data_IF_792496269575
#
_entry.id   IF_792496269575
#
_cell.length_a   1.000
_cell.length_b   1.000
_cell.length_c   1.000
_cell.angle_alpha   90.00
_cell.angle_beta   90.00
_cell.angle_gamma   90.00
#
_symmetry.space_group_name_H-M   'P 1'
#
loop_
_entity.id
_entity.type
_entity.pdbx_description
1 polymer ?
#
# COMPACT_ATOMS: atom_id res chain seq x y z
N UNK A 1 11.35 12.18 -21.20
CA UNK A 1 12.51 11.81 -21.72
C UNK A 1 12.66 11.50 -23.13
N UNK A 2 12.63 12.33 -24.23
CA UNK A 2 12.38 12.27 -25.46
C UNK A 2 13.52 11.95 -26.28
N UNK A 3 13.85 10.78 -26.51
CA UNK A 3 14.67 9.96 -27.42
C UNK A 3 14.51 11.33 -28.99
N UNK A 4 15.75 12.59 -29.51
CA UNK A 4 15.54 13.44 -30.25
C UNK A 4 16.17 12.55 -31.61
N UNK A 5 15.70 12.09 -33.02
CA UNK A 5 15.85 11.27 -33.29
C UNK A 5 17.17 11.46 -34.70
N UNK A 6 17.87 11.37 -34.22
CA UNK A 6 19.11 12.62 -35.11
C UNK A 6 19.93 11.91 -35.99
N UNK A 7 19.05 10.88 -35.98
CA UNK A 7 19.76 9.76 -37.70
C UNK A 7 18.87 9.91 -38.47
N UNK A 8 17.98 10.46 -38.89
CA UNK A 8 16.84 10.85 -40.14
C UNK A 8 17.35 12.51 -40.68
N UNK A 9 17.99 13.35 -40.33
CA UNK A 9 18.31 14.67 -40.98
C UNK A 9 19.29 14.33 -41.32
N UNK A 10 20.92 13.89 -40.99
CA UNK A 10 21.79 13.66 -41.78
C UNK A 10 21.77 12.72 -43.32
N UNK A 11 20.45 12.26 -43.58
CA UNK A 11 19.74 11.74 -44.88
C UNK A 11 19.22 12.37 -45.94
N UNK A 12 18.75 13.57 -45.50
CA UNK A 12 17.87 14.58 -46.34
C UNK A 12 19.01 15.77 -46.62
N UNK A 13 19.82 15.44 -45.87
CA UNK A 13 21.67 16.83 -46.44
C UNK A 13 22.05 16.22 -47.31
N UNK A 14 22.26 14.45 -47.63
CA UNK A 14 22.80 14.34 -48.65
C UNK A 14 22.60 14.57 -49.52
N UNK A 15 21.11 14.30 -50.09
CA UNK A 15 20.56 14.78 -51.18
C UNK A 15 20.36 16.22 -51.80
N UNK A 16 20.45 17.09 -51.09
CA UNK A 16 20.08 18.21 -51.87
C UNK A 16 21.69 18.59 -52.18
N UNK A 17 23.09 18.14 -51.82
CA UNK A 17 23.86 18.49 -52.61
C UNK A 17 24.48 18.02 -53.62
N UNK A 18 24.04 16.71 -53.73
CA UNK A 18 24.36 15.75 -54.76
C UNK A 18 23.26 16.12 -56.19
N UNK A 19 22.40 16.98 -56.16
CA UNK A 19 21.13 17.31 -57.09
C UNK A 19 22.05 18.87 -57.33
N UNK A 20 22.60 19.55 -56.69
CA UNK A 20 23.37 21.03 -56.93
C UNK A 20 24.10 21.20 -58.05
N UNK A 21 25.34 19.64 -58.03
CA UNK A 21 26.48 19.10 -58.82
C UNK A 21 26.16 19.30 -60.05
N UNK A 22 25.03 18.75 -60.14
CA UNK A 22 24.63 17.59 -61.79
C UNK A 22 24.16 19.18 -62.44
N UNK A 23 23.17 19.81 -62.21
CA UNK A 23 22.84 21.15 -62.69
C UNK A 23 23.35 22.20 -63.23
N UNK A 24 24.80 22.53 -62.64
CA UNK A 24 25.42 23.08 -62.58
C UNK A 24 26.39 22.59 -64.07
N UNK A 25 27.05 21.50 -63.76
CA UNK A 25 27.66 20.87 -65.20
C UNK A 25 27.12 20.83 -66.28
N UNK A 26 25.70 20.44 -66.17
CA UNK A 26 24.75 20.55 -67.58
C UNK A 26 24.48 21.72 -68.01
N UNK A 27 24.31 23.26 -67.45
CA UNK A 27 24.28 24.28 -67.24
C UNK A 27 25.66 25.10 -68.39
N UNK A 28 26.58 24.55 -68.26
CA UNK A 28 28.32 24.89 -68.87
C UNK A 28 28.03 23.97 -70.06
N UNK A 29 27.94 22.67 -69.91
CA UNK A 29 27.69 21.91 -71.16
C UNK A 29 26.77 22.47 -72.37
N UNK A 30 25.39 23.26 -71.87
CA UNK A 30 24.54 23.17 -73.15
C UNK A 30 25.07 25.04 -73.39
N UNK A 31 25.46 25.68 -72.60
CA UNK A 31 26.13 27.05 -73.12
C UNK A 31 27.21 26.61 -73.98
N UNK A 32 28.24 25.56 -74.35
CA UNK A 32 29.15 25.32 -74.76
C UNK A 32 29.14 25.00 -76.24
N UNK A 33 27.49 24.06 -76.06
CA UNK A 33 26.59 23.65 -77.76
C UNK A 33 26.19 24.45 -78.39
N UNK A 34 25.49 25.62 -77.30
CA UNK A 34 24.76 26.72 -78.17
C UNK A 34 25.89 27.56 -78.70
N UNK A 35 27.25 28.07 -78.46
CA UNK A 35 28.31 28.58 -78.86
C UNK A 35 28.70 28.19 -79.99
N UNK A 36 28.97 26.79 -80.11
CA UNK A 36 29.41 25.74 -80.60
C UNK A 36 28.66 25.74 -82.43
N UNK A 37 27.27 25.67 -81.82
CA UNK A 37 26.25 25.65 -83.08
C UNK A 37 26.04 26.97 -83.91
N UNK A 38 25.98 28.36 -82.95
CA UNK A 38 26.32 29.13 -83.43
C UNK A 38 27.41 29.92 -84.50
N UNK A 39 28.71 28.93 -83.89
CA UNK A 39 29.91 29.17 -84.87
C UNK A 39 30.16 28.04 -86.30
N UNK A 40 28.80 27.40 -86.20
CA UNK A 40 29.03 26.30 -87.54
C UNK A 40 27.65 26.95 -88.54
N UNK A 41 26.90 27.87 -88.37
CA UNK A 41 25.63 28.25 -89.17
C UNK A 41 26.46 29.06 -90.06
N UNK A 42 27.36 29.85 -90.09
CA UNK A 42 28.65 31.00 -91.08
C UNK A 42 29.14 30.32 -91.88
N UNK A 43 29.23 29.77 -92.67
CA UNK A 43 30.36 29.24 -93.28
C UNK A 43 31.08 30.38 -94.41
N UNK A 44 30.74 31.02 -94.38
CA UNK A 44 31.13 32.60 -95.96
C UNK A 44 31.84 33.58 -95.39
N UNK A 45 32.30 33.07 -93.77
CA UNK A 45 33.73 33.75 -93.56
C UNK A 45 35.07 33.49 -93.54
N UNK A 46 35.21 32.15 -94.08
CA UNK A 46 36.77 31.21 -94.64
C UNK A 46 37.57 31.91 -95.70
N UNK A 47 36.80 32.23 -96.53
CA UNK A 47 36.89 32.33 -97.91
C UNK A 47 37.57 33.01 -98.69
N UNK A 48 38.42 34.50 -97.76
CA UNK A 48 39.30 35.14 -97.96
C UNK A 48 40.72 35.31 -97.74
N UNK A 49 41.58 34.98 -99.01
CA UNK A 49 42.75 35.19 -98.05
C UNK A 49 43.66 36.63 -98.03
N UNK A 50 42.43 37.28 -97.96
CA UNK A 50 43.45 38.77 -97.43
C UNK A 50 42.76 39.00 -95.71
N UNK A 51 42.75 38.33 -94.92
CA UNK A 51 42.27 38.34 -94.13
C UNK A 51 43.34 38.07 -93.06
N UNK A 52 44.28 38.12 -93.68
CA UNK A 52 46.38 37.56 -92.84
C UNK A 52 46.34 39.16 -92.44
N UNK A 53 45.70 39.77 -90.98
CA UNK A 53 46.24 41.18 -90.52
C UNK A 53 45.15 41.16 -89.50
N UNK A 54 45.99 40.21 -88.32
CA UNK A 54 45.40 40.27 -86.67
C UNK A 54 45.95 42.16 -86.05
N UNK A 55 45.01 42.66 -86.39
CA UNK A 55 45.34 43.67 -85.82
C UNK A 55 43.54 44.68 -85.50
N UNK A 56 42.21 43.65 -85.02
CA UNK A 56 41.13 44.12 -84.86
C UNK A 56 40.84 42.71 -83.06
N UNK A 57 41.39 43.27 -82.19
CA UNK A 57 40.01 43.98 -81.42
C UNK A 57 40.10 45.40 -80.37
N UNK A 58 41.35 45.86 -80.54
CA UNK A 58 42.14 46.72 -79.19
C UNK A 58 43.40 47.46 -79.73
N UNK A 59 43.57 47.53 -80.93
CA UNK A 59 44.98 47.95 -81.26
C UNK A 59 46.40 47.78 -80.73
N UNK A 60 45.95 46.67 -80.21
CA UNK A 60 47.89 45.88 -79.92
C UNK A 60 47.93 45.64 -80.66
N UNK A 61 49.85 44.63 -80.83
CA UNK A 61 50.36 43.87 -81.63
C UNK A 61 50.29 42.12 -81.60
N UNK A 62 50.57 41.27 -82.08
CA UNK A 62 50.24 40.06 -81.83
C UNK A 62 51.90 39.89 -80.90
N UNK A 63 52.09 40.39 -80.78
CA UNK A 63 53.14 40.31 -80.04
C UNK A 63 52.98 40.74 -77.87
N UNK A 64 52.00 41.52 -77.95
CA UNK A 64 51.17 42.16 -76.99
C UNK A 64 50.26 41.15 -76.36
N UNK A 65 49.50 40.62 -77.51
CA UNK A 65 48.48 39.31 -76.89
C UNK A 65 49.36 37.88 -76.40
N UNK A 66 50.59 37.74 -77.09
CA UNK A 66 51.86 37.06 -76.01
C UNK A 66 51.57 37.32 -74.75
N UNK A 67 52.39 38.40 -74.51
CA UNK A 67 52.71 39.23 -73.78
C UNK A 67 51.74 39.08 -72.60
N UNK A 68 50.58 39.41 -72.66
CA UNK A 68 48.94 39.36 -71.88
C UNK A 68 48.97 37.81 -71.69
N UNK A 69 48.88 36.59 -72.82
CA UNK A 69 48.44 35.68 -72.56
C UNK A 69 49.54 34.69 -71.56
N UNK A 70 51.39 35.05 -71.38
CA UNK A 70 51.93 34.62 -70.56
C UNK A 70 51.42 35.05 -69.21
N UNK A 71 51.21 36.19 -69.41
CA UNK A 71 50.61 37.23 -67.52
C UNK A 71 49.96 36.48 -66.88
N UNK A 72 48.60 36.40 -67.77
CA UNK A 72 47.17 35.34 -67.51
C UNK A 72 48.11 34.21 -67.12
N UNK A 73 48.46 33.51 -67.80
CA UNK A 73 49.01 31.65 -67.53
C UNK A 73 49.92 31.84 -66.06
N UNK A 74 50.49 33.14 -65.58
CA UNK A 74 51.21 33.23 -64.92
C UNK A 74 50.00 33.60 -63.26
N UNK A 75 49.37 34.20 -63.74
CA UNK A 75 48.22 34.68 -62.85
C UNK A 75 47.80 33.23 -62.15
N UNK A 76 47.27 32.44 -63.35
CA UNK A 76 46.61 31.03 -63.38
C UNK A 76 47.03 30.30 -62.52
N UNK A 77 48.69 30.30 -62.43
CA UNK A 77 49.46 29.38 -61.75
C UNK A 77 49.36 30.25 -60.62
N UNK A 78 49.53 30.53 -59.62
CA UNK A 78 49.81 32.09 -58.77
C UNK A 78 48.23 31.44 -58.03
N UNK A 79 46.66 31.67 -59.26
CA UNK A 79 46.07 31.35 -58.13
C UNK A 79 46.03 29.92 -57.66
N UNK A 80 46.05 29.01 -59.02
CA UNK A 80 46.22 27.68 -58.70
C UNK A 80 46.83 27.14 -57.27
N UNK A 81 48.25 27.77 -56.52
CA UNK A 81 49.05 27.46 -56.07
C UNK A 81 48.17 28.32 -54.95
N UNK A 82 47.43 29.51 -54.72
CA UNK A 82 46.86 29.85 -53.64
C UNK A 82 45.84 29.41 -52.95
N UNK A 83 45.09 28.47 -54.12
CA UNK A 83 44.06 27.67 -53.80
C UNK A 83 44.46 26.07 -53.01
N UNK A 84 45.74 25.86 -53.48
CA UNK A 84 46.70 24.70 -53.25
C UNK A 84 46.41 25.16 -51.11
N UNK A 85 46.95 26.47 -51.16
CA UNK A 85 47.23 26.93 -49.77
C UNK A 85 45.94 27.00 -48.69
N UNK A 86 44.80 27.43 -49.40
CA UNK A 86 43.83 27.42 -48.92
C UNK A 86 43.16 25.81 -48.79
N UNK A 87 43.25 25.42 -49.04
CA UNK A 87 42.73 23.89 -49.06
C UNK A 87 43.34 23.08 -48.28
N UNK A 88 44.75 22.92 -48.16
CA UNK A 88 45.53 22.45 -47.37
C UNK A 88 45.54 22.93 -45.83
N UNK A 89 44.75 24.55 -45.92
CA UNK A 89 44.78 25.14 -44.16
C UNK A 89 43.45 24.74 -44.23
N UNK A 90 42.30 24.43 -44.74
CA UNK A 90 40.95 23.82 -44.62
C UNK A 90 41.35 22.70 -43.87
N UNK A 91 41.92 22.14 -44.72
CA UNK A 91 41.90 20.05 -44.18
C UNK A 91 42.65 20.31 -43.13
N UNK A 92 44.04 21.13 -42.46
CA UNK A 92 44.08 20.84 -41.19
C UNK A 92 43.54 21.69 -40.21
N UNK A 93 42.67 22.60 -40.31
CA UNK A 93 41.85 23.09 -39.70
C UNK A 93 40.77 22.16 -39.15
N UNK A 94 40.05 21.64 -40.52
CA UNK A 94 39.05 20.63 -40.36
C UNK A 94 39.60 19.50 -39.03
N UNK A 95 41.42 18.69 -39.37
CA UNK A 95 41.66 17.61 -38.59
C UNK A 95 41.59 18.38 -37.08
N UNK A 96 42.36 19.20 -36.67
CA UNK A 96 42.34 20.02 -35.24
C UNK A 96 40.67 20.21 -34.90
N UNK A 97 39.92 20.47 -35.27
CA UNK A 97 38.65 20.59 -34.82
C UNK A 97 38.20 19.17 -34.47
N UNK A 98 38.05 18.51 -35.66
CA UNK A 98 37.59 16.99 -35.60
C UNK A 98 38.17 16.26 -34.20
N UNK A 99 39.63 16.41 -34.16
CA UNK A 99 40.28 15.45 -32.71
C UNK A 99 39.83 16.81 -31.48
N UNK A 100 39.58 17.99 -31.17
CA UNK A 100 39.18 18.63 -30.37
C UNK A 100 37.58 18.10 -29.93
N UNK A 101 36.67 17.92 -31.17
CA UNK A 101 35.10 17.03 -30.86
C UNK A 101 35.36 16.14 -30.28
N UNK A 102 36.28 15.56 -30.92
CA UNK A 102 36.58 13.63 -30.08
C UNK A 102 36.82 13.30 -28.92
N UNK A 103 37.45 14.16 -28.64
CA UNK A 103 37.97 15.17 -26.74
C UNK A 103 36.97 15.20 -26.45
N UNK A 104 36.24 16.10 -27.12
CA UNK A 104 35.04 16.69 -25.67
C UNK A 104 34.02 15.36 -26.06
N UNK A 105 33.82 14.71 -27.04
CA UNK A 105 32.52 13.28 -26.91
C UNK A 105 33.47 12.54 -26.12
N UNK A 106 34.09 12.36 -25.86
CA UNK A 106 35.20 11.35 -24.78
C UNK A 106 35.14 11.51 -23.71
N UNK A 107 34.79 13.18 -23.47
CA UNK A 107 35.09 13.92 -21.98
C UNK A 107 33.03 13.78 -21.66
N UNK A 108 32.57 14.06 -22.34
CA UNK A 108 31.07 13.82 -22.18
C UNK A 108 30.81 12.11 -21.73
N UNK A 109 31.15 11.26 -22.58
CA UNK A 109 30.66 9.76 -22.13
C UNK A 109 30.68 9.74 -21.08
N UNK A 110 32.29 9.69 -20.69
CA UNK A 110 32.85 9.42 -19.30
C UNK A 110 31.98 9.95 -18.30
N UNK A 111 31.72 11.54 -18.44
CA UNK A 111 30.78 12.54 -17.07
C UNK A 111 29.21 11.52 -16.98
N UNK A 112 28.33 11.52 -18.59
CA UNK A 112 27.16 10.85 -18.61
C UNK A 112 27.43 9.14 -17.80
N UNK A 113 28.54 8.31 -18.49
CA UNK A 113 28.46 7.39 -17.71
C UNK A 113 29.09 7.22 -16.11
N UNK A 114 29.38 8.37 -16.05
CA UNK A 114 29.25 8.84 -14.26
C UNK A 114 27.98 8.98 -13.65
N UNK A 115 27.14 9.83 -14.09
CA UNK A 115 25.93 10.46 -13.76
C UNK A 115 25.21 9.22 -13.61
N UNK A 116 24.87 8.09 -14.60
CA UNK A 116 23.93 6.81 -14.89
C UNK A 116 24.53 6.37 -13.45
N UNK A 117 25.64 5.88 -13.77
CA UNK A 117 26.18 4.97 -12.17
C UNK A 117 26.11 5.27 -11.41
N UNK A 118 25.86 6.32 -10.70
CA UNK A 118 25.40 7.81 -9.47
C UNK A 118 23.88 6.85 -9.21
N UNK A 119 23.38 7.31 -10.21
CA UNK A 119 21.80 7.68 -10.47
C UNK A 119 21.31 6.27 -10.37
N UNK A 120 22.05 5.01 -10.81
CA UNK A 120 21.62 3.94 -10.49
C UNK A 120 22.32 3.38 -9.84
N UNK A 121 22.98 3.63 -8.55
CA UNK A 121 23.29 3.72 -7.11
C UNK A 121 22.17 3.92 -6.35
N UNK A 122 21.89 5.46 -6.67
CA UNK A 122 21.02 6.02 -5.68
C UNK A 122 19.10 5.19 -5.76
N UNK A 123 19.03 4.70 -7.27
CA UNK A 123 18.16 4.05 -7.42
C UNK A 123 17.70 2.65 -6.64
N UNK A 124 18.82 1.65 -6.39
CA UNK A 124 19.22 0.47 -5.65
C UNK A 124 18.82 0.81 -4.24
N UNK A 125 19.85 2.20 -3.59
CA UNK A 125 19.64 2.61 -2.53
C UNK A 125 18.07 2.77 -2.01
N UNK A 126 17.70 3.65 -2.61
CA UNK A 126 16.11 4.08 -2.75
C UNK A 126 15.14 2.82 -2.85
N UNK A 127 15.46 2.11 -3.48
CA UNK A 127 14.48 0.97 -3.56
C UNK A 127 14.31 -0.41 -2.30
N UNK A 128 15.78 -0.37 -1.64
CA UNK A 128 16.19 -1.13 -0.50
C UNK A 128 15.54 -0.33 0.90
N UNK A 129 15.18 1.04 0.44
CA UNK A 129 14.90 1.74 1.72
C UNK A 129 13.16 1.56 1.60
N UNK A 130 12.74 1.61 0.60
CA UNK A 130 11.54 1.40 0.18
C UNK A 130 10.82 -0.20 0.51
N UNK A 131 11.93 -1.14 0.03
CA UNK A 131 11.25 -2.92 0.42
C UNK A 131 10.78 -2.76 1.86
N UNK A 132 11.81 -1.97 2.93
CA UNK A 132 12.69 -2.17 4.22
C UNK A 132 11.41 -1.42 4.65
N UNK A 133 11.15 -0.25 4.11
CA UNK A 133 9.75 0.24 4.93
C UNK A 133 8.29 -0.17 4.76
N UNK A 134 8.47 -0.86 3.40
CA UNK A 134 7.34 -1.75 3.31
C UNK A 134 7.22 -3.03 3.99
N UNK A 135 7.88 -3.73 4.51
CA UNK A 135 8.66 -4.80 5.38
C UNK A 135 7.96 -4.12 6.59
N UNK A 136 8.51 -3.34 7.09
CA UNK A 136 7.80 -3.05 8.46
C UNK A 136 6.13 -2.15 8.24
N UNK A 137 5.91 -1.75 7.82
CA UNK A 137 4.38 -1.59 7.47
C UNK A 137 3.61 -2.48 7.36
N UNK A 138 3.96 -4.07 6.84
CA UNK A 138 3.68 -4.97 7.23
C UNK A 138 3.16 -5.66 8.22
N UNK A 139 4.61 -5.76 9.24
CA UNK A 139 4.67 -6.09 10.37
C UNK A 139 4.01 -5.20 11.08
N UNK A 140 3.47 -4.31 11.01
CA UNK A 140 3.29 -3.34 11.98
C UNK A 140 1.52 -3.81 11.86
N UNK A 141 1.06 -3.62 10.41
CA UNK A 141 -0.53 -4.30 10.21
C UNK A 141 -0.57 -5.60 10.59
N UNK A 142 0.52 -6.61 10.99
CA UNK A 142 -0.01 -7.89 11.56
C UNK A 142 -0.15 -7.74 13.05
N UNK A 143 0.61 -7.04 13.30
CA UNK A 143 0.83 -6.65 14.76
C UNK A 143 -0.77 -6.00 15.45
N UNK A 144 -1.33 -5.11 14.49
CA UNK A 144 -2.64 -4.64 14.90
C UNK A 144 -3.39 -5.61 14.87
N UNK A 145 -3.52 -6.29 13.75
CA UNK A 145 -4.93 -7.59 13.70
C UNK A 145 -4.60 -8.33 15.01
N UNK A 146 -3.74 -8.47 14.91
CA UNK A 146 -2.97 -9.41 16.34
C UNK A 146 -4.02 -8.74 17.18
N UNK A 147 -3.63 -7.55 17.52
CA UNK A 147 -4.10 -6.59 19.12
C UNK A 147 -5.37 -6.73 18.84
N UNK A 148 -6.10 -6.58 17.74
CA UNK A 148 -7.69 -6.41 17.18
C UNK A 148 -7.81 -7.09 18.02
N UNK A 149 -8.29 -9.16 17.32
CA UNK A 149 -8.06 -9.83 17.70
C UNK A 149 -8.42 -10.38 18.68
N UNK A 150 -7.11 -10.07 20.16
CA UNK A 150 -6.93 -10.29 21.14
C UNK A 150 -8.23 -9.31 21.85
N UNK A 151 -8.06 -7.88 21.91
CA UNK A 151 -9.29 -7.09 22.06
C UNK A 151 -10.62 -7.32 21.94
N UNK A 152 -10.68 -7.93 20.96
CA UNK A 152 -11.80 -8.78 21.12
C UNK A 152 -12.29 -9.85 21.86
N UNK A 153 -11.51 -10.36 21.90
CA UNK A 153 -11.75 -12.00 22.81
C UNK A 153 -11.55 -11.06 24.17
N UNK A 154 -11.14 -10.54 24.46
CA UNK A 154 -11.19 -9.53 25.87
C UNK A 154 -12.51 -9.10 25.96
N UNK A 155 -12.66 -8.38 25.14
CA UNK A 155 -13.96 -7.56 25.33
C UNK A 155 -15.38 -8.84 25.42
N UNK A 156 -15.13 -9.93 24.44
CA UNK A 156 -16.07 -10.96 24.62
C UNK A 156 -16.16 -11.69 26.09
N UNK A 157 -14.79 -11.59 27.02
CA UNK A 157 -14.73 -12.28 28.14
C UNK A 157 -15.37 -11.44 28.75
N UNK A 158 -14.97 -9.96 28.75
CA UNK A 158 -15.49 -8.72 29.98
C UNK A 158 -16.08 -8.26 29.93
N UNK A 159 -17.29 -8.83 28.74
CA UNK A 159 -18.27 -8.00 28.46
C UNK A 159 -19.50 -7.98 29.28
N UNK A 160 -20.21 -7.44 29.67
CA UNK A 160 -22.07 -7.66 30.35
C UNK A 160 -21.89 -8.96 30.04
N UNK A 161 -22.66 -9.84 31.43
CA UNK A 161 -23.30 -10.72 31.15
C UNK A 161 -24.67 -10.49 30.84
N UNK A 162 -24.83 -11.34 29.51
CA UNK A 162 -26.25 -11.75 28.67
C UNK A 162 -26.96 -12.92 28.40
N UNK A 163 -27.98 -12.75 29.03
CA UNK A 163 -28.93 -14.03 28.59
C UNK A 163 -29.40 -14.09 27.61
N UNK A 164 -29.70 -14.74 26.29
CA UNK A 164 -30.89 -15.25 25.58
C UNK A 164 -31.94 -15.46 26.76
N UNK A 165 -33.15 -14.68 27.38
CA UNK A 165 -34.35 -14.70 27.56
C UNK A 165 -34.96 -15.97 26.97
N UNK A 166 -35.29 -15.81 25.72
CA UNK A 166 -35.89 -17.04 25.12
C UNK A 166 -35.55 -18.71 25.56
N UNK A 167 -34.17 -18.63 24.53
CA UNK A 167 -33.75 -19.68 24.91
C UNK A 167 -33.55 -20.38 26.46
N UNK A 168 -33.36 -19.44 27.39
CA UNK A 168 -33.33 -19.58 28.99
C UNK A 168 -34.92 -19.94 29.35
N UNK A 169 -36.19 -19.29 28.66
CA UNK A 169 -37.19 -19.53 28.95
C UNK A 169 -37.64 -21.22 28.78
N UNK A 170 -37.10 -21.31 27.30
CA UNK A 170 -37.74 -22.24 26.82
C UNK A 170 -37.19 -23.70 27.73
N UNK A 171 -35.73 -23.99 28.11
CA UNK A 171 -35.32 -25.00 29.17
C UNK A 171 -35.93 -24.91 30.00
N UNK A 172 -36.89 -23.86 30.79
CA UNK A 172 -37.25 -24.02 32.31
C UNK A 172 -38.64 -24.13 31.99
N UNK A 173 -39.68 -24.41 30.70
CA UNK A 173 -40.82 -24.67 30.75
C UNK A 173 -40.97 -26.17 31.09
N UNK A 174 -40.38 -27.16 30.81
CA UNK A 174 -40.56 -29.06 31.32
C UNK A 174 -39.92 -29.04 32.78
N UNK A 175 -39.88 -28.11 33.39
CA UNK A 175 -39.20 -28.74 34.87
C UNK A 175 -40.17 -28.64 35.83
N UNK A 176 -40.10 -28.92 37.36
CA UNK A 176 -40.65 -28.71 38.77
C UNK A 176 -40.52 -27.22 38.96
N UNK A 177 -41.20 -26.62 39.38
CA UNK A 177 -41.33 -24.98 39.51
C UNK A 177 -41.16 -25.14 40.87
N UNK A 178 -40.18 -24.19 41.41
CA UNK A 178 -40.41 -23.76 43.07
C UNK A 178 -39.85 -22.17 43.22
N UNK A 179 -40.19 -21.48 44.15
CA UNK A 179 -39.95 -19.91 44.33
C UNK A 179 -38.92 -19.53 44.54
N UNK A 180 -38.44 -18.65 43.71
CA UNK A 180 -37.01 -18.27 43.50
C UNK A 180 -37.28 -16.45 43.89
N UNK A 181 -35.92 -16.72 44.80
CA UNK A 181 -35.77 -15.24 44.95
C UNK A 181 -34.58 -14.88 44.55
N UNK A 182 -34.25 -13.58 43.68
CA UNK A 182 -33.36 -12.67 43.32
C UNK A 182 -32.92 -11.85 43.86
N UNK A 183 -31.59 -11.84 44.44
CA UNK A 183 -30.68 -11.22 45.57
C UNK A 183 -29.25 -10.53 44.37
N UNK A 184 -29.06 -8.81 44.33
CA UNK A 184 -27.37 -8.68 43.67
C UNK A 184 -27.28 -8.00 44.08
N UNK A 185 -25.84 -8.10 43.86
CA UNK A 185 -25.05 -6.75 44.69
C UNK A 185 -25.17 -5.25 43.86
N UNK A 186 -25.45 -4.55 44.99
CA UNK A 186 -26.35 -2.81 44.86
C UNK A 186 -25.08 -1.91 43.90
N UNK A 187 -23.83 -2.60 44.13
CA UNK A 187 -22.44 -1.51 43.69
C UNK A 187 -22.34 -1.64 42.33
N UNK A 188 -22.51 -2.56 42.07
CA UNK A 188 -22.45 -3.41 40.57
C UNK A 188 -23.50 -3.25 39.45
N UNK A 189 -23.51 -2.12 38.45
CA UNK A 189 -24.62 -1.61 37.62
C UNK A 189 -24.92 -3.14 36.29
N UNK A 190 -24.15 -3.94 36.34
CA UNK A 190 -24.29 -5.42 35.26
C UNK A 190 -24.76 -6.08 36.47
N UNK A 191 -24.68 -6.33 37.58
CA UNK A 191 -25.30 -7.38 38.75
C UNK A 191 -27.11 -7.26 38.30
N UNK A 192 -27.40 -5.64 38.54
CA UNK A 192 -28.82 -5.57 38.47
C UNK A 192 -29.31 -5.36 37.04
N UNK A 193 -28.67 -5.30 35.83
CA UNK A 193 -28.97 -5.59 34.74
C UNK A 193 -29.41 -7.13 34.51
N UNK A 194 -28.51 -8.31 34.84
CA UNK A 194 -28.44 -9.53 34.85
C UNK A 194 -28.99 -9.91 36.21
N UNK A 195 -29.87 -9.29 36.74
CA UNK A 195 -30.46 -9.98 37.64
C UNK A 195 -32.54 -9.63 37.06
N UNK A 196 -32.52 -8.77 36.24
CA UNK A 196 -33.51 -8.40 35.57
C UNK A 196 -33.52 -9.17 34.77
N UNK A 197 -33.06 -9.44 33.64
CA UNK A 197 -32.62 -10.96 32.60
C UNK A 197 -33.13 -12.01 33.14
N UNK A 198 -32.76 -12.43 34.33
CA UNK A 198 -32.76 -14.01 35.15
C UNK A 198 -34.44 -13.47 35.63
N UNK A 199 -34.72 -12.80 36.28
CA UNK A 199 -35.80 -12.53 36.38
C UNK A 199 -37.87 -12.59 35.45
N UNK A 200 -36.64 -11.93 34.42
CA UNK A 200 -37.64 -11.98 32.91
C UNK A 200 -37.76 -13.57 32.26
N UNK A 201 -36.47 -13.93 32.22
CA UNK A 201 -36.72 -15.45 31.39
C UNK A 201 -37.41 -16.59 32.90
N UNK A 202 -37.36 -16.17 34.54
CA UNK A 202 -38.17 -17.15 34.74
C UNK A 202 -39.82 -16.63 34.54
N UNK A 203 -39.94 -15.63 34.69
CA UNK A 203 -41.41 -15.30 34.80
C UNK A 203 -41.86 -15.50 33.39
N UNK A 204 -41.39 -15.18 32.26
CA UNK A 204 -41.53 -16.22 30.78
C UNK A 204 -42.21 -17.24 31.01
N UNK A 205 -40.98 -17.86 32.15
CA UNK A 205 -41.45 -19.70 31.90
C UNK A 205 -42.38 -20.47 33.23
N UNK A 206 -43.14 -18.68 33.53
CA UNK A 206 -44.01 -18.78 34.55
C UNK A 206 -43.52 -19.37 36.28
N UNK A 207 -42.50 -19.24 36.36
CA UNK A 207 -41.80 -19.78 37.90
C UNK A 207 -42.13 -18.71 38.74
N UNK A 208 -42.50 -19.48 39.48
CA UNK A 208 -43.07 -18.54 40.84
C UNK A 208 -41.23 -17.53 41.70
N UNK A 209 -41.51 -16.00 40.86
CA UNK A 209 -40.30 -15.29 41.30
C UNK A 209 -40.92 -13.93 41.62
N UNK A 210 -39.64 -13.55 42.90
CA UNK A 210 -39.77 -12.50 43.53
C UNK A 210 -39.42 -11.30 42.73
N UNK A 211 -39.79 -10.00 42.56
CA UNK A 211 -38.81 -8.63 41.92
C UNK A 211 -37.51 -9.18 42.15
N UNK A 212 -36.34 -8.89 41.76
CA UNK A 212 -34.83 -8.72 42.37
C UNK A 212 -35.02 -7.61 43.31
N UNK A 213 -34.46 -7.97 44.40
CA UNK A 213 -33.52 -6.84 45.54
C UNK A 213 -32.30 -6.61 45.35
N UNK A 214 -32.07 -5.62 46.04
CA UNK A 214 -30.42 -5.71 46.27
C UNK A 214 -30.32 -6.25 47.15
N UNK A 215 -28.99 -6.72 47.53
CA UNK A 215 -28.00 -7.78 48.88
C UNK A 215 -28.53 -6.77 50.11
N UNK A 216 -29.09 -7.27 51.02
CA UNK A 216 -29.16 -6.22 52.33
C UNK A 216 -27.96 -6.81 52.93
N UNK A 217 -27.12 -5.34 53.90
CA UNK A 217 -25.98 -5.63 54.87
C UNK A 217 -26.25 -7.22 55.87
N UNK A 218 -28.01 -7.49 56.29
CA UNK A 218 -28.20 -8.62 56.86
C UNK A 218 -27.79 -9.54 56.25
N UNK A 219 -28.40 -9.71 55.26
CA UNK A 219 -28.40 -11.25 54.07
C UNK A 219 -26.97 -11.00 54.04
N UNK A 220 -25.91 -10.34 53.55
CA UNK A 220 -24.53 -10.38 53.90
C UNK A 220 -23.65 -10.96 54.82
N UNK A 221 -24.21 -10.69 56.06
CA UNK A 221 -23.22 -10.95 57.90
C UNK A 221 -24.28 -13.27 57.36
N UNK A 222 -24.80 -13.77 56.43
CA UNK A 222 -25.30 -15.09 56.68
C UNK A 222 -24.54 -15.77 56.50
N UNK A 223 -23.86 -15.31 55.22
CA UNK A 223 -22.90 -15.82 54.08
C UNK A 223 -21.39 -16.01 55.07
N UNK A 224 -21.40 -14.63 56.31
CA UNK A 224 -20.53 -14.63 56.51
C UNK A 224 -19.89 -15.86 57.54
N UNK A 225 -20.83 -16.82 57.72
CA UNK A 225 -20.51 -18.05 58.88
C UNK A 225 -20.09 -18.94 58.41
N UNK A 226 -19.67 -19.23 57.24
CA UNK A 226 -18.12 -19.79 57.06
C UNK A 226 -16.96 -19.88 57.95
N UNK A 227 -16.28 -21.28 58.40
CA UNK A 227 -15.84 -21.34 59.55
C UNK A 227 -14.46 -20.43 59.45
N UNK A 228 -15.14 -19.21 60.64
CA UNK A 228 -13.97 -18.20 60.47
C UNK A 228 -12.76 -17.48 59.75
N UNK A 229 -13.63 -17.04 58.58
CA UNK A 229 -12.75 -16.19 57.69
C UNK A 229 -13.45 -14.83 58.10
N UNK A 230 -12.06 -14.18 58.35
CA UNK A 230 -12.08 -13.01 58.65
C UNK A 230 -12.91 -12.14 57.50
N UNK A 231 -13.92 -11.48 57.83
CA UNK A 231 -15.27 -11.34 56.88
C UNK A 231 -14.91 -10.18 57.01
N UNK A 232 -13.86 -9.44 57.88
CA UNK A 232 -13.44 -7.74 57.36
C UNK A 232 -12.73 -7.07 56.59
N UNK A 233 -12.38 -8.26 55.87
CA UNK A 233 -11.17 -8.58 54.51
C UNK A 233 -11.69 -8.81 53.47
N UNK A 234 -13.07 -9.69 53.08
CA UNK A 234 -13.53 -10.12 52.17
C UNK A 234 -14.67 -9.37 51.77
N UNK A 235 -14.20 -8.73 50.40
CA UNK A 235 -15.51 -8.09 49.09
C UNK A 235 -16.24 -8.92 49.50
N UNK A 236 -17.95 -8.23 49.62
CA UNK A 236 -19.05 -8.03 49.77
C UNK A 236 -19.37 -9.79 48.66
N UNK A 237 -19.19 -9.05 47.43
CA UNK A 237 -18.69 -10.26 46.34
C UNK A 237 -18.28 -11.76 46.62
N UNK A 238 -17.48 -11.43 47.35
CA UNK A 238 -16.52 -13.38 47.77
C UNK A 238 -17.46 -13.92 48.72
N UNK A 239 -18.50 -13.11 49.63
CA UNK A 239 -18.91 -13.35 50.82
C UNK A 239 -20.05 -14.20 50.48
N UNK A 240 -21.06 -13.14 49.31
CA UNK A 240 -21.99 -13.52 48.50
C UNK A 240 -21.99 -15.19 47.43
N UNK A 241 -20.72 -15.74 47.46
CA UNK A 241 -20.37 -17.25 47.14
C UNK A 241 -20.04 -16.65 45.75
N UNK A 242 -19.77 -15.36 44.88
CA UNK A 242 -19.67 -15.01 43.83
C UNK A 242 -18.69 -15.68 42.86
N UNK A 243 -18.04 -17.14 43.22
CA UNK A 243 -17.34 -18.03 42.42
C UNK A 243 -17.49 -18.99 41.23
N UNK A 244 -16.74 -19.02 40.03
CA UNK A 244 -16.19 -18.06 39.34
C UNK A 244 -17.15 -16.91 38.47
N UNK A 245 -18.40 -17.59 38.45
CA UNK A 245 -19.05 -16.94 37.50
C UNK A 245 -20.05 -15.42 37.50
N UNK A 246 -19.63 -15.43 39.27
CA UNK A 246 -20.31 -14.50 39.78
C UNK A 246 -21.82 -14.31 39.90
N UNK A 247 -22.58 -16.01 39.96
CA UNK A 247 -23.93 -16.22 40.50
C UNK A 247 -24.09 -17.40 40.76
N UNK A 248 -24.81 -17.87 41.73
CA UNK A 248 -24.95 -18.32 42.73
C UNK A 248 -26.05 -18.76 43.06
N UNK A 249 -26.65 -20.20 43.18
CA UNK A 249 -27.95 -20.64 43.61
C UNK A 249 -27.82 -21.21 45.44
N UNK A 250 -28.12 -20.24 45.92
CA UNK A 250 -28.40 -21.13 47.34
C UNK A 250 -29.92 -22.45 47.37
N UNK A 251 -29.78 -22.75 48.42
CA UNK A 251 -30.58 -23.99 48.14
C UNK A 251 -30.38 -24.53 49.54
N UNK A 252 -31.67 -24.99 50.05
CA UNK A 252 -31.48 -25.79 51.51
C UNK A 252 -30.68 -27.13 51.28
N UNK A 253 -29.74 -27.30 52.41
CA UNK A 253 -29.08 -28.44 52.52
C UNK A 253 -29.01 -29.42 51.64
N UNK A 254 -30.28 -30.49 51.70
CA UNK A 254 -30.64 -31.43 51.03
C UNK A 254 -30.87 -31.47 49.32
N UNK A 255 -31.37 -30.49 49.16
CA UNK A 255 -31.50 -29.77 47.76
C UNK A 255 -30.02 -29.57 47.06
N UNK A 256 -29.40 -28.91 48.09
CA UNK A 256 -28.04 -28.49 47.04
C UNK A 256 -26.78 -29.43 47.33
N UNK A 257 -26.78 -30.46 47.82
CA UNK A 257 -26.29 -31.79 48.21
C UNK A 257 -26.57 -32.82 46.80
N UNK A 258 -28.08 -32.17 46.38
CA UNK A 258 -28.11 -33.50 45.10
C UNK A 258 -27.68 -32.90 44.02
N UNK A 259 -27.42 -31.63 43.73
CA UNK A 259 -26.26 -30.98 42.66
C UNK A 259 -24.63 -31.29 42.81
N UNK A 260 -24.44 -30.64 43.37
CA UNK A 260 -23.18 -31.29 44.49
C UNK A 260 -22.36 -32.45 43.91
N UNK A 261 -23.65 -33.22 44.64
CA UNK A 261 -23.01 -35.13 44.22
C UNK A 261 -22.47 -35.50 42.82
N UNK A 262 -23.64 -35.72 42.02
CA UNK A 262 -23.99 -36.19 41.11
C UNK A 262 -23.79 -35.82 39.78
N UNK A 263 -23.05 -36.59 38.70
CA UNK A 263 -23.03 -36.49 37.51
C UNK A 263 -24.27 -35.45 36.65
N UNK A 264 -24.63 -34.79 35.93
CA UNK A 264 -25.18 -33.70 35.57
C UNK A 264 -26.11 -34.77 34.91
N UNK A 265 -26.15 -35.54 34.37
CA UNK A 265 -26.92 -36.49 33.49
C UNK A 265 -27.85 -37.60 34.12
N UNK A 266 -27.43 -37.49 35.37
CA UNK A 266 -28.01 -39.05 36.20
C UNK A 266 -29.37 -38.73 37.36
N UNK A 267 -28.95 -37.56 37.42
CA UNK A 267 -29.38 -36.75 38.81
C UNK A 267 -31.49 -36.27 38.18
N UNK A 268 -31.70 -36.94 39.31
CA UNK A 268 -33.73 -36.89 38.93
C UNK A 268 -33.64 -35.02 38.68
N UNK A 269 -35.09 -35.09 38.10
CA UNK A 269 -35.20 -33.27 37.49
C UNK A 269 -35.94 -32.99 38.57
N UNK A 270 -35.21 -32.18 39.30
CA UNK A 270 -35.78 -31.12 40.23
C UNK A 270 -35.58 -29.98 39.95
N UNK A 271 -36.50 -28.81 40.51
CA UNK A 271 -36.50 -27.91 40.45
C UNK A 271 -34.96 -26.96 40.36
N UNK A 272 -34.23 -27.41 41.21
CA UNK A 272 -32.73 -27.06 41.52
C UNK A 272 -32.16 -27.09 40.21
N UNK A 273 -32.39 -28.74 39.53
CA UNK A 273 -31.27 -29.34 38.72
C UNK A 273 -31.73 -28.37 37.21
N UNK A 274 -33.23 -28.40 37.51
CA UNK A 274 -33.54 -27.59 35.49
C UNK A 274 -32.91 -25.78 36.15
N UNK A 275 -32.87 -25.33 36.99
CA UNK A 275 -33.11 -23.96 36.88
C UNK A 275 -31.24 -24.06 37.05
N UNK A 276 -30.38 -24.92 37.44
CA UNK A 276 -29.03 -25.18 37.41
C UNK A 276 -28.58 -25.53 36.22
N UNK A 277 -28.79 -26.58 35.79
CA UNK A 277 -28.71 -26.49 34.01
C UNK A 277 -29.55 -25.09 33.13
N UNK A 278 -30.04 -24.59 33.20
CA UNK A 278 -30.46 -23.66 32.21
C UNK A 278 -29.38 -22.43 32.54
N UNK A 279 -29.08 -22.24 34.09
CA UNK A 279 -28.36 -20.83 34.48
C UNK A 279 -26.75 -21.21 33.90
N UNK A 280 -26.52 -22.90 34.22
CA UNK A 280 -25.08 -23.03 33.69
C UNK A 280 -24.55 -23.09 31.98
N UNK A 281 -25.69 -23.08 31.29
CA UNK A 281 -25.80 -23.38 29.58
C UNK A 281 -26.09 -21.95 29.25
N UNK A 282 -26.58 -20.78 30.05
CA UNK A 282 -26.76 -19.58 29.66
C UNK A 282 -25.49 -18.75 30.08
N UNK A 283 -24.65 -18.96 31.11
CA UNK A 283 -23.81 -18.20 31.76
C UNK A 283 -22.37 -18.95 31.62
N UNK A 284 -22.77 -20.08 31.43
CA UNK A 284 -21.01 -21.34 31.50
C UNK A 284 -20.77 -21.28 32.60
N UNK A 285 -20.89 -21.02 33.62
CA UNK A 285 -20.63 -21.18 35.13
C UNK A 285 -21.59 -20.40 35.93
N UNK A 286 -21.76 -21.11 37.16
CA UNK A 286 -22.36 -21.23 38.49
C UNK A 286 -22.10 -21.65 39.76
N UNK A 287 -22.10 -21.08 41.04
CA UNK A 287 -21.91 -22.06 41.98
C UNK A 287 -23.56 -22.43 42.25
N UNK A 288 -23.36 -23.35 43.62
CA UNK A 288 -24.58 -24.19 44.57
C UNK A 288 -24.09 -23.87 46.04
N UNK A 289 -24.38 -23.52 46.80
CA UNK A 289 -24.36 -23.15 47.93
C UNK A 289 -25.56 -23.60 49.04
N UNK A 290 -25.47 -23.94 50.08
CA UNK A 290 -26.03 -24.39 51.22
C UNK A 290 -26.30 -23.12 51.62
N UNK A 291 -28.05 -22.37 52.13
CA UNK A 291 -29.14 -21.77 52.77
C UNK A 291 -29.65 -22.13 53.69
N UNK A 292 -29.93 -22.67 54.68
CA UNK A 292 -30.44 -23.51 55.78
C UNK A 292 -31.28 -22.30 56.23
N UNK A 293 -31.42 -21.05 55.90
CA UNK A 293 -32.50 -20.14 56.48
C UNK A 293 -33.61 -20.09 55.28
N UNK A 294 -33.34 -20.23 53.97
CA UNK A 294 -34.04 -20.60 53.39
C UNK A 294 -35.31 -21.05 53.37
N UNK A 295 -36.94 -20.72 53.60
CA UNK A 295 -37.83 -22.10 54.04
C UNK A 295 -37.58 -23.07 53.29
N UNK A 296 -37.95 -24.46 53.47
CA UNK A 296 -38.69 -25.81 52.30
C UNK A 296 -38.71 -25.25 51.49
N UNK A 297 -38.27 -25.46 50.02
CA UNK A 297 -39.14 -25.59 48.55
C UNK A 297 -38.78 -24.34 48.60
N UNK A 298 -38.07 -23.38 48.79
CA UNK A 298 -37.53 -21.87 48.16
C UNK A 298 -35.73 -21.99 47.75
N UNK A 299 -35.59 -21.22 46.78
CA UNK A 299 -34.25 -21.10 46.71
C UNK A 299 -34.10 -19.33 46.45
N UNK A 300 -32.56 -19.36 46.60
CA UNK A 300 -32.26 -17.80 46.01
C UNK A 300 -30.92 -17.40 45.08
N UNK A 301 -31.46 -17.14 44.17
CA UNK A 301 -30.30 -16.79 42.95
C UNK A 301 -29.48 -15.22 43.92
N UNK A 302 -28.11 -15.48 43.80
CA UNK A 302 -26.95 -14.59 44.50
C UNK A 302 -26.77 -14.49 43.30
N UNK A 303 -26.63 -13.11 43.01
CA UNK A 303 -25.96 -12.22 41.44
C UNK A 303 -24.47 -11.34 42.14
N UNK A 304 -23.44 -11.36 41.78
CA UNK A 304 -22.02 -11.08 42.23
C UNK A 304 -21.28 -10.41 41.55
N UNK A 305 -20.37 -9.19 41.39
CA UNK A 305 -19.38 -9.32 40.09
C UNK A 305 -18.65 -10.86 39.75
N UNK A 306 -18.42 -10.56 38.43
CA UNK A 306 -17.46 -11.76 37.85
C UNK A 306 -15.87 -11.66 38.46
N UNK A 307 -15.72 -12.31 38.82
CA UNK A 307 -14.04 -12.26 39.86
C UNK A 307 -13.20 -12.85 38.36
N UNK A 308 -12.50 -11.45 37.96
CA UNK A 308 -10.90 -11.25 37.37
C UNK A 308 -10.63 -12.91 37.49
N UNK A 309 -10.81 -13.75 36.72
CA UNK A 309 -9.58 -14.67 36.65
C UNK A 309 -7.82 -14.47 36.74
N UNK A 310 -7.11 -14.80 37.90
CA UNK A 310 -5.88 -14.25 38.36
C UNK A 310 -4.94 -15.63 37.03
#
# INVERSE_FOLDING_TARGET
>A
MQKIDLIGGLKRFRGIVAHGSIYFLYSISAQISIMAKAQAENPEIIANPENRASTLLLGYGGEDWDRWLILAVMFAAVAAIAVGFTTAGSIITHKREAEAAQKDLERYKIIVEGKVADAHKEGIEAGRSATDALARASEADAKAAEAQLKLEELRSKLGPRQIDQLSFANFLITGPKQLVYISYLRDDPECGFLAEQIYGGLKAADWPVQRPSPLSAETSKLYAGWPKVDTDYMPLAALAGGQPGGVTIAAPLAAAMSVRNYRLKDTPSTALTNLFRALISALGSIAVTTDDTLPNETMRIIIAPRKPHP
#
